data_IF_073036153871
#
_entry.id   IF_073036153871
#
_cell.length_a   1.000
_cell.length_b   1.000
_cell.length_c   1.000
_cell.angle_alpha   90.00
_cell.angle_beta   90.00
_cell.angle_gamma   90.00
#
_symmetry.space_group_name_H-M   'P 1'
#
loop_
_entity.id
_entity.type
_entity.pdbx_description
1 polymer ?
#
# COMPACT_ATOMS: atom_id res chain seq x y z
N UNK A 1 -30.86 19.02 -2.76
CA UNK A 1 -32.20 18.13 -2.29
C UNK A 1 -31.24 17.62 -1.19
N UNK A 2 -31.17 18.28 -0.06
CA UNK A 2 -30.85 18.26 1.17
C UNK A 2 -31.47 18.32 2.13
N UNK A 3 -31.93 17.22 2.90
CA UNK A 3 -33.18 16.86 3.99
C UNK A 3 -32.84 16.26 5.03
N UNK A 4 -32.14 16.90 5.98
CA UNK A 4 -31.67 16.28 7.61
C UNK A 4 -33.20 16.02 8.12
N UNK A 5 -32.97 14.81 8.63
CA UNK A 5 -33.83 14.30 9.35
C UNK A 5 -33.14 14.20 11.20
N UNK A 6 -33.18 15.51 11.74
CA UNK A 6 -33.24 15.64 13.10
C UNK A 6 -34.40 15.66 13.84
N UNK A 7 -34.82 14.58 14.24
CA UNK A 7 -35.86 14.03 14.98
C UNK A 7 -35.92 14.48 16.46
N UNK A 8 -36.48 15.64 16.92
CA UNK A 8 -36.71 16.04 18.27
C UNK A 8 -37.38 15.48 18.84
N UNK A 9 -36.61 14.61 20.11
CA UNK A 9 -37.36 14.39 21.49
C UNK A 9 -36.97 15.54 22.15
N UNK A 10 -38.79 16.53 22.43
CA UNK A 10 -38.84 16.97 23.92
C UNK A 10 -38.34 16.46 24.78
N UNK A 11 -37.50 16.42 26.00
CA UNK A 11 -37.58 16.50 27.28
C UNK A 11 -37.87 17.90 28.20
N UNK A 12 -39.05 17.82 28.64
CA UNK A 12 -39.11 18.74 29.50
C UNK A 12 -38.77 18.85 30.58
N UNK A 13 -37.86 20.13 31.07
CA UNK A 13 -37.47 20.28 32.26
C UNK A 13 -36.77 20.15 33.36
N UNK A 14 -35.27 21.28 33.39
CA UNK A 14 -34.91 21.81 34.53
C UNK A 14 -33.85 22.40 33.69
N UNK A 15 -33.77 23.64 34.29
CA UNK A 15 -32.46 25.07 33.44
C UNK A 15 -31.30 24.42 33.79
N UNK A 16 -30.74 23.74 33.13
CA UNK A 16 -29.30 23.40 33.12
C UNK A 16 -28.18 24.97 32.00
N UNK A 17 -27.62 25.38 33.00
CA UNK A 17 -26.75 26.78 32.43
C UNK A 17 -26.12 25.78 31.25
N UNK A 18 -25.55 26.45 29.94
CA UNK A 18 -25.18 25.92 29.00
C UNK A 18 -23.98 25.87 28.48
N UNK A 19 -22.80 25.40 28.91
CA UNK A 19 -21.50 25.67 29.44
C UNK A 19 -21.11 25.05 27.87
N UNK A 20 -20.32 26.20 26.88
CA UNK A 20 -19.73 25.56 25.69
C UNK A 20 -18.63 24.72 26.03
N UNK A 21 -18.23 23.75 25.30
CA UNK A 21 -17.81 22.71 24.80
C UNK A 21 -15.95 23.05 24.94
N UNK A 22 -15.80 24.12 24.65
CA UNK A 22 -14.14 25.10 24.91
C UNK A 22 -13.92 25.11 26.65
N UNK A 23 -15.10 24.65 27.47
CA UNK A 23 -14.75 25.57 29.03
C UNK A 23 -14.88 24.34 29.92
N UNK A 24 -14.61 23.04 29.12
CA UNK A 24 -14.87 21.72 29.57
C UNK A 24 -12.94 20.70 29.97
N UNK A 25 -12.63 21.81 29.78
CA UNK A 25 -10.26 21.51 29.51
C UNK A 25 -9.85 21.43 31.10
N UNK A 26 -10.38 22.18 32.18
CA UNK A 26 -9.87 21.78 32.99
C UNK A 26 -10.23 21.28 34.45
N UNK A 27 -10.68 20.03 34.28
CA UNK A 27 -10.77 19.61 35.75
C UNK A 27 -10.22 17.56 35.63
N UNK A 28 -9.51 17.30 35.54
CA UNK A 28 -9.52 16.21 36.22
C UNK A 28 -10.05 14.83 36.55
N UNK A 29 -11.17 14.87 35.25
CA UNK A 29 -12.18 13.22 35.32
C UNK A 29 -11.84 12.67 34.19
N UNK A 30 -11.14 12.34 33.92
CA UNK A 30 -10.88 11.13 32.15
C UNK A 30 -9.94 10.33 32.68
N UNK A 31 -9.59 9.60 33.18
CA UNK A 31 -8.89 8.44 33.28
C UNK A 31 -9.91 7.22 32.86
N UNK A 32 -11.00 7.45 33.02
CA UNK A 32 -11.52 5.59 32.97
C UNK A 32 -12.29 5.75 31.42
N UNK A 33 -12.51 6.74 31.13
CA UNK A 33 -13.61 6.98 29.44
C UNK A 33 -12.36 6.66 28.15
N UNK A 34 -11.50 7.21 28.24
CA UNK A 34 -10.24 6.70 27.36
C UNK A 34 -10.20 5.52 27.04
N UNK A 35 -10.61 4.97 27.99
CA UNK A 35 -10.33 3.15 27.98
C UNK A 35 -11.37 2.30 26.72
N UNK A 36 -12.58 3.40 26.95
CA UNK A 36 -13.66 2.41 26.87
C UNK A 36 -13.85 2.93 25.28
N UNK A 37 -13.15 3.69 24.56
CA UNK A 37 -13.55 4.82 23.48
C UNK A 37 -11.93 4.47 22.51
N UNK A 38 -10.81 4.34 23.33
CA UNK A 38 -9.89 3.70 22.07
C UNK A 38 -9.47 2.18 23.49
N UNK A 39 -9.60 1.14 23.12
CA UNK A 39 -9.16 0.17 23.81
C UNK A 39 -7.78 0.04 23.29
N UNK A 40 -6.67 0.36 24.26
CA UNK A 40 -5.60 0.46 24.11
C UNK A 40 -5.14 -1.21 23.73
N UNK A 41 -4.82 -1.60 22.52
CA UNK A 41 -4.44 -2.80 22.07
C UNK A 41 -2.99 -3.75 22.44
N UNK A 42 -3.31 -4.24 23.76
CA UNK A 42 -2.09 -4.44 24.38
C UNK A 42 -2.53 -6.20 24.03
N UNK A 43 -2.49 -6.51 23.53
CA UNK A 43 -2.34 -7.78 22.31
C UNK A 43 -1.09 -7.46 21.55
N UNK A 44 -0.41 -8.01 21.13
CA UNK A 44 0.62 -7.98 19.77
C UNK A 44 0.24 -9.24 19.20
N UNK A 45 -0.86 -8.83 18.45
CA UNK A 45 -1.12 -9.61 16.99
C UNK A 45 -0.26 -9.13 16.15
N UNK A 46 0.63 -9.77 15.56
CA UNK A 46 2.06 -9.70 14.48
C UNK A 46 1.01 -9.32 13.76
N UNK A 47 0.78 -8.12 13.37
CA UNK A 47 -0.35 -7.93 11.90
C UNK A 47 1.26 -8.14 10.92
N UNK A 48 0.83 -9.08 10.22
CA UNK A 48 1.57 -9.88 8.71
C UNK A 48 0.82 -9.12 7.59
N UNK A 49 1.94 -7.91 7.63
CA UNK A 49 1.21 -7.26 5.80
C UNK A 49 1.60 -8.45 4.94
N UNK A 50 0.82 -8.03 3.86
CA UNK A 50 0.75 -9.39 2.42
C UNK A 50 2.67 -8.72 1.64
N UNK A 51 3.31 -9.39 1.08
CA UNK A 51 4.30 -8.61 0.25
C UNK A 51 4.76 -7.82 -0.35
N UNK A 52 2.86 -7.76 -1.12
CA UNK A 52 2.47 -6.72 -1.89
C UNK A 52 2.78 -5.26 -0.75
N UNK A 53 1.58 -5.49 0.43
CA UNK A 53 1.70 -4.08 1.28
C UNK A 53 2.74 -3.95 1.64
N UNK A 54 4.18 -4.74 2.36
CA UNK A 54 5.19 -4.72 2.80
C UNK A 54 6.14 -3.56 1.24
N UNK A 55 5.77 -3.80 -0.17
CA UNK A 55 6.84 -3.31 -1.06
C UNK A 55 5.96 -2.07 -1.11
N UNK A 56 4.66 -1.83 -1.39
CA UNK A 56 4.09 -0.89 -0.92
C UNK A 56 4.47 0.05 0.37
N UNK A 57 4.58 -0.42 1.35
CA UNK A 57 5.16 0.10 2.45
C UNK A 57 6.76 0.82 2.48
N UNK A 58 7.52 0.14 1.66
CA UNK A 58 8.82 0.24 1.36
C UNK A 58 9.00 1.80 0.81
N UNK A 59 8.39 0.93 -0.09
CA UNK A 59 8.86 2.68 -1.81
C UNK A 59 7.85 3.53 -0.75
N UNK A 60 6.79 3.64 -0.40
CA UNK A 60 6.20 4.68 0.07
C UNK A 60 7.11 5.60 1.10
N UNK A 61 7.76 5.03 1.96
CA UNK A 61 8.73 5.36 2.93
C UNK A 61 9.98 5.61 2.01
N UNK A 62 10.68 5.29 1.29
CA UNK A 62 11.46 5.63 0.41
C UNK A 62 11.07 7.18 -0.18
N UNK A 63 10.02 7.32 -0.79
CA UNK A 63 9.13 8.34 -1.21
C UNK A 63 9.58 9.41 -0.12
N UNK A 64 9.37 9.20 0.98
CA UNK A 64 9.36 10.29 2.01
C UNK A 64 7.74 10.62 2.31
N UNK A 65 6.70 9.70 1.86
CA UNK A 65 5.59 10.13 1.82
C UNK A 65 4.56 9.65 2.99
N UNK A 66 3.85 10.55 3.61
CA UNK A 66 2.95 10.33 4.11
C UNK A 66 1.72 9.26 3.90
N UNK A 67 1.14 8.62 4.89
CA UNK A 67 -0.46 7.88 4.26
C UNK A 67 -0.97 8.46 3.88
N UNK A 68 -1.61 9.87 4.68
CA UNK A 68 -2.30 11.04 3.89
C UNK A 68 -2.14 11.44 2.31
N UNK A 69 -0.27 11.50 2.02
CA UNK A 69 -0.12 12.18 0.99
C UNK A 69 -0.46 11.06 0.22
N UNK A 70 0.08 9.57 0.10
CA UNK A 70 -0.32 8.58 -0.37
C UNK A 70 -1.42 8.24 -1.10
N UNK A 71 -2.45 8.49 -0.02
CA UNK A 71 -4.15 7.81 -0.32
C UNK A 71 -4.31 9.49 -0.96
N UNK A 72 -3.94 10.42 -1.22
CA UNK A 72 -4.58 11.14 -1.80
C UNK A 72 -4.34 11.01 -3.58
N UNK A 73 -2.83 10.89 -3.54
CA UNK A 73 -2.02 10.85 -4.79
C UNK A 73 -2.56 9.38 -5.68
N UNK A 74 -2.83 8.35 -4.74
CA UNK A 74 -3.72 7.28 -5.67
C UNK A 74 -5.33 7.41 -5.48
N UNK A 75 -5.78 8.36 -5.10
CA UNK A 75 -7.50 8.93 -5.39
C UNK A 75 -8.15 7.74 -3.87
N UNK A 76 -7.44 7.71 -3.39
CA UNK A 76 -7.91 6.52 -1.91
C UNK A 76 -8.01 7.04 -0.63
N UNK A 77 -8.43 6.17 0.58
CA UNK A 77 -8.41 6.60 1.95
C UNK A 77 -7.24 6.28 2.29
N UNK A 78 -7.06 7.33 3.69
CA UNK A 78 -6.19 7.12 4.21
C UNK A 78 -5.86 5.43 5.05
N UNK A 79 -7.45 4.74 5.42
CA UNK A 79 -7.41 4.10 6.13
C UNK A 79 -7.24 2.79 4.79
N UNK A 80 -7.45 2.96 3.84
CA UNK A 80 -7.15 1.72 2.97
C UNK A 80 -5.83 1.73 2.29
N UNK A 81 -5.10 2.71 2.25
CA UNK A 81 -3.73 2.03 2.23
C UNK A 81 -2.89 1.79 3.53
N UNK A 82 -3.52 2.23 4.57
CA UNK A 82 -2.68 1.67 6.16
C UNK A 82 -3.34 0.00 6.05
N UNK A 83 -4.48 -0.50 5.72
CA UNK A 83 -5.07 -1.64 5.31
C UNK A 83 -4.08 -2.33 4.67
N UNK A 84 -3.92 -1.90 3.68
CA UNK A 84 -3.04 -2.18 2.30
C UNK A 84 -1.76 -3.03 2.89
N UNK A 85 -1.00 -1.98 3.75
CA UNK A 85 0.64 -2.10 4.56
C UNK A 85 0.61 -2.54 5.64
N UNK A 86 -0.39 -2.87 6.27
CA UNK A 86 -0.57 -3.89 7.70
C UNK A 86 -0.92 -4.99 7.76
N UNK A 87 -2.52 -5.46 7.27
CA UNK A 87 -3.48 -6.21 6.97
C UNK A 87 -2.99 -7.68 5.96
N UNK A 88 -3.06 -8.52 6.66
CA UNK A 88 -2.95 -9.78 5.84
C UNK A 88 -4.24 -9.96 5.43
N UNK A 89 -3.93 -10.69 4.16
CA UNK A 89 -5.36 -10.99 3.37
C UNK A 89 -5.91 -10.16 2.57
N UNK A 90 -5.52 -8.88 2.59
CA UNK A 90 -5.81 -7.74 1.62
C UNK A 90 -6.05 -8.07 0.05
N UNK A 91 -6.71 -8.17 -0.63
CA UNK A 91 -6.98 -8.50 -2.22
C UNK A 91 -7.19 -7.33 -2.78
N UNK A 92 -6.15 -6.32 -3.21
CA UNK A 92 -6.77 -4.92 -3.40
C UNK A 92 -7.03 -5.13 -5.22
N UNK A 93 -8.01 -4.73 -5.85
CA UNK A 93 -8.61 -4.78 -7.32
C UNK A 93 -7.24 -4.57 -8.10
N UNK A 94 -6.83 -5.02 -9.48
CA UNK A 94 -5.93 -4.33 -10.28
C UNK A 94 -6.32 -2.82 -10.63
N UNK A 95 -7.15 -2.20 -10.58
CA UNK A 95 -7.48 -0.74 -10.97
C UNK A 95 -7.04 -0.13 -9.73
N UNK A 96 -7.09 -0.66 -8.24
CA UNK A 96 -6.48 0.27 -7.48
C UNK A 96 -5.00 0.11 -7.03
N UNK A 97 -4.27 -1.04 -7.52
CA UNK A 97 -3.18 -1.41 -7.67
C UNK A 97 -2.23 -0.54 -8.63
N UNK A 98 -3.00 -0.42 -9.68
CA UNK A 98 -2.26 0.60 -10.62
C UNK A 98 -2.45 1.97 -10.38
N UNK A 99 -3.53 2.54 -9.61
CA UNK A 99 -3.22 3.66 -8.97
C UNK A 99 -2.27 3.64 -8.19
N UNK A 100 -2.81 2.81 -6.96
CA UNK A 100 -0.82 3.40 -6.28
C UNK A 100 0.34 3.45 -7.08
N UNK A 101 0.43 2.37 -7.77
CA UNK A 101 1.77 2.55 -8.61
C UNK A 101 2.27 3.43 -9.66
N UNK A 102 1.17 4.05 -10.05
CA UNK A 102 1.09 5.47 -10.78
C UNK A 102 1.79 6.46 -9.77
N UNK A 103 0.95 6.51 -8.45
CA UNK A 103 1.24 7.22 -7.48
C UNK A 103 2.64 7.15 -6.98
N UNK A 104 3.20 5.90 -7.24
CA UNK A 104 4.54 5.48 -6.71
C UNK A 104 5.83 5.54 -7.63
N UNK A 105 5.14 5.96 -9.28
CA UNK A 105 5.86 5.60 -9.75
C UNK A 105 6.61 4.24 -10.35
N UNK A 106 6.12 3.24 -10.43
CA UNK A 106 6.24 2.03 -10.16
C UNK A 106 5.68 1.69 -11.16
N UNK A 107 6.10 0.15 -10.79
CA UNK A 107 4.75 -0.72 -11.76
C UNK A 107 3.75 -1.96 -10.89
N UNK A 108 2.82 -2.28 -11.38
CA UNK A 108 2.11 -2.90 -10.87
C UNK A 108 2.66 -4.14 -10.50
N UNK A 109 3.41 -4.72 -11.29
CA UNK A 109 4.30 -6.08 -11.61
C UNK A 109 5.25 -6.04 -10.43
N UNK A 110 5.58 -5.03 -10.39
CA UNK A 110 7.00 -4.87 -8.73
C UNK A 110 5.88 -5.12 -7.94
N UNK A 111 5.29 -4.11 -7.57
CA UNK A 111 4.35 -3.97 -6.47
C UNK A 111 3.83 -5.61 -6.24
N UNK A 112 3.11 -6.23 -6.40
CA UNK A 112 2.75 -8.06 -7.17
C UNK A 112 4.25 -8.83 -6.68
N UNK A 113 4.97 -8.49 -7.01
CA UNK A 113 6.41 -9.51 -6.70
C UNK A 113 6.55 -10.42 -7.79
N UNK A 114 5.65 -9.96 -8.76
CA UNK A 114 5.89 -10.88 -10.36
C UNK A 114 7.57 -10.73 -10.79
N UNK A 115 7.88 -9.69 -10.58
CA UNK A 115 9.55 -9.60 -11.23
C UNK A 115 10.93 -10.28 -10.44
N UNK A 116 10.43 -10.39 -9.13
CA UNK A 116 11.20 -11.22 -8.12
C UNK A 116 10.80 -13.21 -8.29
N UNK A 117 10.20 -13.29 -8.69
CA UNK A 117 9.91 -14.74 -9.73
C UNK A 117 10.59 -15.38 -10.45
N UNK A 118 11.75 -14.75 -11.19
CA UNK A 118 12.41 -14.54 -11.83
C UNK A 118 13.53 -15.54 -11.16
N UNK A 119 13.65 -16.96 -11.65
CA UNK A 119 15.10 -17.31 -10.85
C UNK A 119 16.26 -16.64 -11.37
N UNK A 120 17.27 -16.20 -10.56
CA UNK A 120 18.25 -16.16 -10.79
C UNK A 120 19.42 -15.67 -12.15
N UNK A 121 18.61 -16.96 -12.87
CA UNK A 121 18.65 -17.76 -14.13
C UNK A 121 18.41 -17.01 -15.36
N UNK A 122 16.75 -16.80 -15.16
CA UNK A 122 15.61 -15.91 -15.82
C UNK A 122 16.32 -14.35 -15.99
N UNK A 123 16.42 -13.77 -14.58
CA UNK A 123 17.18 -12.49 -14.59
C UNK A 123 18.49 -12.35 -15.28
N UNK A 124 19.19 -13.08 -15.87
CA UNK A 124 20.42 -13.07 -16.34
C UNK A 124 20.16 -13.20 -17.56
N UNK A 125 19.25 -14.22 -18.13
CA UNK A 125 18.85 -14.17 -19.58
C UNK A 125 18.22 -13.37 -20.06
N UNK A 126 17.17 -12.60 -19.62
CA UNK A 126 16.62 -11.60 -19.65
C UNK A 126 17.97 -10.26 -19.77
N UNK A 127 18.59 -9.85 -18.80
CA UNK A 127 19.55 -9.28 -19.15
C UNK A 127 20.53 -9.60 -20.64
N UNK A 128 20.95 -10.86 -20.69
CA UNK A 128 21.95 -10.95 -21.93
C UNK A 128 20.75 -10.94 -23.02
N UNK A 129 19.56 -11.43 -23.20
CA UNK A 129 19.15 -10.65 -24.36
C UNK A 129 19.07 -9.74 -24.81
N UNK A 130 18.74 -8.41 -23.60
CA UNK A 130 18.55 -7.15 -23.64
C UNK A 130 20.02 -6.48 -24.36
N UNK A 131 21.36 -7.39 -23.66
CA UNK A 131 22.49 -6.89 -24.09
C UNK A 131 22.63 -7.24 -25.88
N UNK A 132 22.20 -8.56 -26.48
CA UNK A 132 21.87 -9.16 -27.46
C UNK A 132 21.42 -8.49 -28.66
N UNK A 133 20.09 -8.04 -28.26
CA UNK A 133 20.07 -7.32 -29.44
C UNK A 133 20.39 -6.20 -29.97
N UNK A 134 21.15 -5.61 -28.88
CA UNK A 134 21.91 -4.02 -29.20
C UNK A 134 23.23 -4.33 -29.58
N UNK A 135 23.54 -5.90 -29.56
CA UNK A 135 25.13 -5.78 -30.75
C UNK A 135 24.94 -5.55 -32.28
N UNK A 136 26.23 -5.21 -32.31
CA UNK A 136 26.09 -5.18 -33.86
C UNK A 136 25.59 -7.03 -34.61
N UNK A 137 25.41 -6.82 -35.88
CA UNK A 137 24.92 -7.93 -36.90
C UNK A 137 26.01 -8.93 -36.73
N UNK A 138 27.22 -8.46 -37.30
CA UNK A 138 28.46 -9.63 -37.35
C UNK A 138 28.36 -10.24 -36.38
N UNK A 139 28.40 -9.78 -34.61
CA UNK A 139 28.89 -10.22 -33.35
C UNK A 139 27.50 -11.05 -33.38
N UNK A 140 26.01 -10.65 -33.45
CA UNK A 140 25.19 -11.72 -32.81
C UNK A 140 24.99 -12.88 -33.82
N UNK A 141 25.57 -12.89 -35.26
CA UNK A 141 25.88 -13.58 -35.65
C UNK A 141 26.71 -15.31 -35.64
N UNK A 142 27.74 -14.71 -35.21
CA UNK A 142 29.09 -15.17 -34.75
C UNK A 142 28.54 -16.36 -33.47
N UNK A 143 27.81 -15.42 -32.64
CA UNK A 143 26.97 -15.85 -31.16
C UNK A 143 26.28 -16.77 -31.49
N UNK A 144 25.20 -17.31 -32.58
CA UNK A 144 24.05 -17.75 -33.03
C UNK A 144 24.85 -19.19 -33.98
N UNK A 145 26.07 -18.89 -34.61
CA UNK A 145 27.24 -19.74 -35.04
C UNK A 145 27.49 -20.72 -33.95
N UNK A 146 28.27 -20.40 -32.81
CA UNK A 146 28.75 -20.88 -31.71
C UNK A 146 27.73 -21.55 -30.75
N UNK A 147 26.51 -21.47 -30.94
CA UNK A 147 25.28 -22.00 -29.89
C UNK A 147 25.05 -23.12 -30.93
N UNK A 148 24.59 -23.28 -31.79
CA UNK A 148 24.63 -24.37 -32.99
C UNK A 148 25.59 -25.31 -32.25
N UNK A 149 26.44 -25.35 -32.20
CA UNK A 149 27.69 -25.85 -32.35
C UNK A 149 27.51 -26.69 -30.79
N UNK A 150 27.07 -26.42 -29.89
CA UNK A 150 26.97 -26.83 -28.84
C UNK A 150 25.35 -27.43 -28.63
N UNK A 151 24.52 -27.35 -29.30
CA UNK A 151 23.23 -27.41 -29.46
C UNK A 151 22.79 -29.38 -29.89
N UNK A 152 24.06 -30.04 -30.78
CA UNK A 152 24.22 -30.81 -31.19
C UNK A 152 24.62 -31.78 -30.40
N UNK A 153 24.05 -32.63 -29.39
CA UNK A 153 24.58 -33.80 -28.23
C UNK A 153 23.26 -34.23 -29.27
N UNK A 154 23.97 -36.16 -29.46
CA UNK A 154 23.34 -37.00 -30.50
C UNK A 154 22.12 -37.73 -29.07
#
# INVERSE_FOLDING_TARGET
>A
MFRCYFSAVHFSGTRGTFVPLSELMLDGLFPAVKQKIYPETEHGEKIMATPTGERVKALRKEKGLTLEQLATAAGTSKSRIWELENRDNQRPTAQRLASIADALETTVEFLMGIEEQMDTEEVADVAFYRQYRKMPAETRRKIREMVKIWGDEP
#
